data_IF_400744017341
#
_entry.id   IF_400744017341
#
_cell.length_a   1.000
_cell.length_b   1.000
_cell.length_c   1.000
_cell.angle_alpha   90.00
_cell.angle_beta   90.00
_cell.angle_gamma   90.00
#
_symmetry.space_group_name_H-M   'P 1'
#
loop_
_entity.id
_entity.type
_entity.pdbx_description
1 polymer ?
#
# COMPACT_ATOMS: atom_id res chain seq x y z
N UNK A 1 -2.64 12.95 -10.01
CA UNK A 1 -2.75 12.39 -9.21
C UNK A 1 -1.14 12.11 -8.23
N UNK A 2 -0.38 12.37 -8.76
CA UNK A 2 1.16 12.53 -8.19
C UNK A 2 1.21 14.30 -7.56
N UNK A 3 0.78 15.16 -8.21
CA UNK A 3 0.92 16.52 -8.27
C UNK A 3 -0.27 16.23 -6.88
N UNK A 4 -1.10 16.24 -6.77
CA UNK A 4 -1.99 16.24 -5.51
C UNK A 4 -1.82 15.91 -4.02
N UNK A 5 -1.11 14.70 -3.96
CA UNK A 5 -1.15 14.34 -2.53
C UNK A 5 0.59 15.04 -2.54
N UNK A 6 1.29 15.16 -3.27
CA UNK A 6 2.26 16.19 -2.61
C UNK A 6 2.19 17.40 -2.44
N UNK A 7 0.87 18.14 -2.65
CA UNK A 7 0.47 19.34 -2.39
C UNK A 7 -0.23 19.32 -1.41
N UNK A 8 -0.35 18.21 -0.62
CA UNK A 8 -1.62 17.97 0.03
C UNK A 8 -0.87 18.03 1.87
N UNK A 9 -1.42 18.62 2.47
CA UNK A 9 -0.98 18.79 4.12
C UNK A 9 -1.31 17.49 5.08
N UNK A 10 -0.38 17.37 5.67
CA UNK A 10 -0.86 15.90 6.83
C UNK A 10 -1.93 15.84 7.19
N UNK A 11 -3.25 17.17 7.23
CA UNK A 11 -4.20 17.15 7.52
C UNK A 11 -5.38 16.61 6.95
N UNK A 12 -4.96 17.12 5.77
CA UNK A 12 -5.58 16.67 4.37
C UNK A 12 -5.52 15.70 4.17
N UNK A 13 -4.13 15.02 3.84
CA UNK A 13 -4.07 13.40 3.99
C UNK A 13 -4.85 12.49 4.80
N UNK A 14 -4.92 12.85 6.46
CA UNK A 14 -5.82 12.23 7.23
C UNK A 14 -7.04 12.49 6.98
N UNK A 15 -7.55 13.77 6.40
CA UNK A 15 -8.64 13.65 6.19
C UNK A 15 -9.80 13.03 5.26
N UNK A 16 -8.39 12.57 4.26
CA UNK A 16 -8.93 12.03 3.07
C UNK A 16 -8.84 10.19 3.35
N UNK A 17 -8.15 10.16 4.14
CA UNK A 17 -8.36 8.86 4.78
C UNK A 17 -8.00 8.70 6.24
N UNK A 18 -9.00 9.12 5.99
CA UNK A 18 -9.80 8.98 7.93
C UNK A 18 -10.30 7.37 8.00
N UNK A 19 -10.72 7.16 7.08
CA UNK A 19 -11.31 5.47 7.11
C UNK A 19 -10.16 4.58 6.92
N UNK A 20 -9.96 3.30 7.12
CA UNK A 20 -9.19 2.09 6.88
C UNK A 20 -9.06 2.02 5.10
N UNK A 21 -11.00 1.73 5.00
CA UNK A 21 -11.37 1.59 3.52
C UNK A 21 -11.20 2.41 2.33
N UNK A 22 -10.72 3.88 2.65
CA UNK A 22 -10.43 4.95 1.78
C UNK A 22 -8.77 4.95 1.31
N UNK A 23 -8.08 4.49 2.36
CA UNK A 23 -6.81 4.50 2.52
C UNK A 23 -6.21 2.84 1.50
N UNK A 24 -7.36 2.37 1.71
CA UNK A 24 -6.92 0.65 1.08
C UNK A 24 -7.66 0.85 -0.41
N UNK A 25 -8.47 1.05 -0.77
CA UNK A 25 -9.01 1.49 -1.82
C UNK A 25 -8.60 2.46 -2.82
N UNK A 26 -7.93 3.79 -2.29
CA UNK A 26 -7.29 4.40 -2.93
C UNK A 26 -5.67 3.46 -3.51
N UNK A 27 -5.00 2.89 -2.52
CA UNK A 27 -3.77 1.90 -2.56
C UNK A 27 -3.89 0.69 -3.57
N UNK A 28 -5.31 0.21 -3.49
CA UNK A 28 -5.59 -0.86 -4.91
C UNK A 28 -5.50 -0.12 -6.21
N UNK A 29 -6.14 0.93 -6.08
CA UNK A 29 -6.33 1.51 -7.57
C UNK A 29 -4.63 2.28 -8.12
N UNK A 30 -3.95 2.09 -7.40
CA UNK A 30 -2.40 2.53 -7.34
C UNK A 30 -1.43 1.38 -7.99
N UNK A 31 -2.44 0.08 -7.96
CA UNK A 31 -1.52 -1.15 -8.38
C UNK A 31 -2.29 -1.35 -9.68
N UNK A 32 -2.91 -0.04 -10.42
CA UNK A 32 -3.07 -0.72 -11.69
C UNK A 32 -2.11 0.34 -12.96
N UNK A 33 -1.96 -0.58 -14.06
CA UNK A 33 -0.81 0.67 -14.81
C UNK A 33 -1.52 2.04 -14.87
N UNK A 34 -0.98 3.14 -15.17
CA UNK A 34 0.20 2.84 -15.10
C UNK A 34 0.67 3.65 -13.62
N UNK A 35 -0.17 3.37 -12.37
CA UNK A 35 0.16 4.44 -11.36
C UNK A 35 0.78 3.26 -10.48
N UNK A 36 1.78 2.34 -10.78
CA UNK A 36 2.14 1.41 -10.21
C UNK A 36 3.29 1.94 -9.04
N UNK A 37 4.12 3.09 -9.85
CA UNK A 37 5.56 3.53 -9.32
C UNK A 37 5.10 4.61 -8.34
N UNK A 38 3.26 4.66 -7.91
CA UNK A 38 3.22 5.74 -7.15
C UNK A 38 2.26 4.77 -5.86
N UNK A 39 2.15 3.51 -6.05
CA UNK A 39 1.99 2.88 -4.89
C UNK A 39 2.68 2.82 -3.62
N UNK A 40 4.19 2.59 -3.88
CA UNK A 40 5.08 2.65 -3.17
C UNK A 40 5.63 3.87 -2.04
N UNK A 41 5.55 5.07 -3.12
CA UNK A 41 5.69 6.47 -2.63
C UNK A 41 4.30 6.36 -1.13
N UNK A 42 2.77 6.32 -2.30
CA UNK A 42 1.80 6.92 -1.48
C UNK A 42 1.93 5.80 -0.10
N UNK A 43 2.35 4.32 -0.13
CA UNK A 43 2.01 3.45 0.43
C UNK A 43 2.55 3.89 2.04
N UNK A 44 4.12 4.50 1.75
CA UNK A 44 4.97 5.30 3.04
C UNK A 44 4.35 5.89 3.88
N UNK A 45 3.33 6.89 2.94
CA UNK A 45 2.84 7.75 3.84
C UNK A 45 1.66 7.66 4.48
N UNK A 46 0.87 5.87 3.90
CA UNK A 46 -0.40 5.56 4.76
C UNK A 46 -0.29 4.56 5.60
N UNK A 47 1.07 4.05 5.67
CA UNK A 47 1.28 3.17 6.76
C UNK A 47 0.50 3.11 8.05
N UNK A 48 0.69 3.98 8.52
CA UNK A 48 -0.50 4.76 10.12
C UNK A 48 -1.82 4.04 9.78
N UNK A 49 -2.19 3.92 8.63
CA UNK A 49 -3.79 3.67 8.33
C UNK A 49 -3.74 2.36 7.72
N UNK A 50 -2.78 1.40 7.92
CA UNK A 50 -2.99 -0.03 7.25
C UNK A 50 -2.87 -0.73 8.34
N UNK A 51 -4.20 -1.94 8.74
CA UNK A 51 -3.89 -2.72 9.78
C UNK A 51 -3.84 -3.89 8.82
N UNK A 52 -2.81 -4.93 9.97
CA UNK A 52 -1.66 -6.20 9.60
C UNK A 52 -2.99 -7.08 8.49
N UNK A 53 -3.83 -6.76 8.58
CA UNK A 53 -4.97 -7.58 8.15
C UNK A 53 -5.47 -7.17 6.74
N UNK A 54 -5.38 -5.19 5.97
CA UNK A 54 -4.99 -5.03 5.47
C UNK A 54 -3.70 -4.81 4.71
N UNK A 55 -2.43 -5.31 5.08
CA UNK A 55 -1.18 -5.29 4.78
C UNK A 55 -1.13 -6.60 3.99
N UNK A 56 -2.18 -7.74 4.72
CA UNK A 56 -1.91 -8.54 3.99
C UNK A 56 -2.46 -9.04 2.76
N UNK A 57 -4.09 -7.98 2.52
CA UNK A 57 -4.68 -8.29 1.41
C UNK A 57 -4.13 -7.50 0.20
N UNK A 58 -3.21 -6.20 0.87
CA UNK A 58 -2.50 -5.34 -0.74
C UNK A 58 -1.06 -6.58 -0.89
N UNK A 59 -0.77 -7.41 -0.20
CA UNK A 59 0.30 -8.44 -0.85
C UNK A 59 -0.69 -9.27 -1.73
N UNK A 60 -1.74 -9.94 -1.44
CA UNK A 60 -2.25 -10.90 -2.50
C UNK A 60 -2.89 -10.05 -3.41
N UNK A 61 -3.30 -8.65 -3.59
CA UNK A 61 -3.69 -7.55 -4.83
C UNK A 61 -1.77 -7.51 -5.54
N UNK A 62 -1.35 -7.69 -5.12
CA UNK A 62 -0.07 -7.27 -5.67
C UNK A 62 0.44 -8.61 -6.85
N UNK A 63 0.53 -10.10 -5.98
CA UNK A 63 0.65 -11.46 -6.65
C UNK A 63 -0.76 -10.82 -7.36
N UNK A 64 -1.80 -11.04 -7.14
CA UNK A 64 -2.83 -10.91 -8.49
C UNK A 64 -2.77 -10.31 -9.44
N UNK A 65 -2.29 -9.34 -9.49
CA UNK A 65 -1.58 -7.98 -10.69
C UNK A 65 -0.70 -9.26 -11.18
N UNK A 66 0.38 -9.17 -10.60
CA UNK A 66 1.46 -10.20 -11.32
C UNK A 66 0.81 -10.81 -11.88
N UNK A 67 -0.02 -12.44 -11.91
CA UNK A 67 -0.59 -13.22 -12.82
C UNK A 67 -1.34 -12.52 -14.02
N UNK A 68 -1.78 -11.50 -14.01
CA UNK A 68 -3.14 -11.13 -14.60
C UNK A 68 -2.49 -9.61 -15.44
N UNK A 69 -1.14 -9.33 -15.15
CA UNK A 69 -0.88 -8.08 -16.17
C UNK A 69 0.63 -8.14 -16.29
N UNK A 70 0.86 -8.51 -17.90
CA UNK A 70 2.42 -8.95 -17.77
C UNK A 70 2.94 -7.89 -18.36
N UNK A 71 2.81 -6.15 -18.29
CA UNK A 71 3.33 -4.86 -18.47
C UNK A 71 4.06 -4.61 -17.53
N UNK A 72 4.00 -5.01 -16.18
CA UNK A 72 4.70 -4.32 -15.09
C UNK A 72 5.61 -5.06 -14.51
N UNK A 73 6.81 -4.54 -13.56
CA UNK A 73 7.52 -5.57 -13.08
C UNK A 73 7.18 -5.36 -11.67
N UNK A 74 5.83 -6.57 -10.86
CA UNK A 74 5.10 -6.80 -10.02
C UNK A 74 6.20 -7.75 -9.29
N UNK A 75 7.05 -7.96 -9.23
CA UNK A 75 8.08 -9.37 -8.73
C UNK A 75 9.10 -7.52 -7.75
N UNK A 76 9.46 -6.58 -8.14
CA UNK A 76 10.06 -5.76 -8.05
C UNK A 76 9.60 -4.81 -6.94
N UNK A 77 8.20 -4.46 -7.41
CA UNK A 77 7.07 -4.09 -6.38
C UNK A 77 7.00 -4.63 -5.63
N UNK A 78 6.90 -5.97 -5.39
CA UNK A 78 6.53 -6.78 -4.54
C UNK A 78 7.59 -6.51 -3.04
N UNK A 79 8.98 -7.22 -3.80
CA UNK A 79 9.91 -6.93 -3.12
C UNK A 79 10.06 -5.77 -2.04
N UNK A 80 10.12 -4.62 -2.80
CA UNK A 80 10.19 -3.12 -2.58
C UNK A 80 8.86 -2.91 -1.25
N UNK A 81 7.49 -3.22 -1.70
CA UNK A 81 6.70 -3.19 -0.77
C UNK A 81 6.96 -4.16 0.41
N UNK A 82 7.37 -4.98 0.26
CA UNK A 82 7.88 -5.95 1.65
C UNK A 82 8.65 -5.43 2.28
N UNK A 83 9.87 -4.86 1.71
CA UNK A 83 10.79 -4.02 2.67
C UNK A 83 10.88 -2.72 2.80
N UNK A 84 9.71 -2.16 2.46
CA UNK A 84 9.33 -0.69 3.36
C UNK A 84 8.56 -1.03 4.08
N UNK A 85 7.82 -2.02 4.69
CA UNK A 85 6.84 -2.08 5.28
C UNK A 85 7.30 -2.41 7.36
N UNK A 86 6.62 -1.93 7.78
CA UNK A 86 6.74 -1.94 9.36
C UNK A 86 7.06 -3.24 9.71
N UNK A 87 7.76 -3.16 10.60
CA UNK A 87 8.14 -4.49 11.48
C UNK A 87 7.52 -4.82 12.12
N UNK A 88 6.44 -4.48 12.79
CA UNK A 88 5.36 -4.55 13.37
C UNK A 88 4.11 -5.31 12.50
N UNK A 89 4.23 -4.87 11.58
CA UNK A 89 2.86 -5.48 10.04
C UNK A 89 3.72 -6.82 9.61
N UNK A 90 5.39 -7.09 9.62
CA UNK A 90 5.74 -8.28 9.18
C UNK A 90 5.84 -9.31 10.26
N UNK A 91 6.04 -9.03 11.74
CA UNK A 91 6.10 -9.75 12.57
C UNK A 91 4.69 -10.08 13.24
N UNK A 92 4.64 -11.63 12.97
CA UNK A 92 3.37 -12.52 13.54
C UNK A 92 3.35 -11.63 15.06
N UNK A 93 2.29 -11.47 15.75
CA UNK A 93 1.51 -11.19 17.17
C UNK A 93 2.76 -13.14 17.49
N UNK A 94 3.95 -12.45 18.43
CA UNK A 94 3.95 -13.79 19.33
C UNK A 94 3.20 -13.95 20.60
N UNK A 95 1.98 -14.81 20.42
CA UNK A 95 1.07 -15.13 21.29
C UNK A 95 2.22 -15.61 22.24
N UNK A 96 2.15 -14.96 23.88
CA UNK A 96 2.66 -15.96 24.60
C UNK A 96 1.74 -17.22 24.88
N UNK A 97 1.70 -18.85 24.85
CA UNK A 97 1.43 -19.51 24.76
C UNK A 97 0.20 -19.50 26.71
#
# INVERSE_FOLDING_TARGET
MRFCLSLMTESDVEQLFRTEDAAMSFLRSLLKWPYQSLFLRTTNQLWRFISKGNFIVLLYAIVYYKRNKCHFKYNELLIEFWNLCPPHLREGERRPF
#
